data_IF_441399833546
#
_entry.id   IF_441399833546
#
_cell.length_a   1.000
_cell.length_b   1.000
_cell.length_c   1.000
_cell.angle_alpha   90.00
_cell.angle_beta   90.00
_cell.angle_gamma   90.00
#
_symmetry.space_group_name_H-M   'P 1'
#
loop_
_entity.id
_entity.type
_entity.pdbx_description
1 polymer ?
#
# COMPACT_ATOMS: atom_id res chain seq x y z
N UNK A 1 -12.56 -43.61 35.00
CA UNK A 1 -13.13 -43.21 34.24
C UNK A 1 -13.38 -41.60 34.51
N UNK A 2 -13.29 -41.13 34.94
CA UNK A 2 -13.34 -39.08 35.17
C UNK A 2 -12.00 -38.79 34.50
N UNK A 3 -10.99 -39.48 34.97
CA UNK A 3 -9.51 -39.15 34.74
C UNK A 3 -9.51 -39.01 33.06
N UNK A 4 -9.64 -40.00 32.54
CA UNK A 4 -9.42 -40.44 31.10
C UNK A 4 -10.66 -39.48 30.47
N UNK A 5 -11.46 -38.95 30.71
CA UNK A 5 -12.30 -38.22 29.91
C UNK A 5 -11.32 -36.81 30.10
N UNK A 6 -10.62 -36.26 31.29
CA UNK A 6 -10.05 -34.97 31.34
C UNK A 6 -8.89 -35.11 30.79
N UNK A 7 -7.81 -35.68 29.91
CA UNK A 7 -6.49 -36.24 29.62
C UNK A 7 -7.03 -36.15 28.18
N UNK A 8 -8.59 -37.09 27.92
CA UNK A 8 -8.88 -37.03 26.41
C UNK A 8 -8.83 -34.92 25.70
N UNK A 9 -9.46 -34.46 26.67
CA UNK A 9 -9.82 -33.03 26.46
C UNK A 9 -8.60 -32.41 26.44
N UNK A 10 -7.88 -32.09 27.49
CA UNK A 10 -6.52 -31.59 27.45
C UNK A 10 -5.52 -32.04 26.20
N UNK A 11 -5.56 -33.20 26.08
CA UNK A 11 -4.78 -33.76 24.55
C UNK A 11 -5.64 -33.02 23.14
N UNK A 12 -7.10 -33.13 23.27
CA UNK A 12 -7.81 -32.53 21.72
C UNK A 12 -7.17 -31.17 22.09
N UNK A 13 -7.10 -30.60 22.80
CA UNK A 13 -6.76 -28.95 22.93
C UNK A 13 -5.49 -28.53 22.78
N UNK A 14 -4.81 -29.04 22.76
CA UNK A 14 -3.08 -29.29 22.61
C UNK A 14 -2.85 -29.31 21.41
N UNK A 15 -3.71 -30.66 21.03
CA UNK A 15 -3.66 -30.95 19.35
C UNK A 15 -4.31 -29.70 18.62
N UNK A 16 -5.93 -29.51 19.01
CA UNK A 16 -5.84 -28.25 18.34
C UNK A 16 -5.11 -26.66 18.48
N UNK A 17 -4.08 -26.51 19.28
CA UNK A 17 -3.81 -25.60 19.77
C UNK A 17 -2.64 -25.62 18.85
N UNK A 18 -1.73 -26.25 18.87
CA UNK A 18 -0.72 -27.33 17.68
C UNK A 18 -0.96 -27.19 16.16
N UNK A 19 -2.05 -27.31 15.79
CA UNK A 19 -2.44 -27.24 14.76
C UNK A 19 -2.76 -25.71 14.03
N UNK A 20 -4.01 -24.94 15.05
CA UNK A 20 -3.85 -23.41 15.07
C UNK A 20 -2.39 -22.63 14.51
N UNK A 21 -1.61 -23.20 15.50
CA UNK A 21 -0.08 -22.47 15.43
C UNK A 21 0.62 -22.61 13.55
N UNK A 22 0.28 -24.35 13.73
CA UNK A 22 1.13 -24.17 12.04
C UNK A 22 0.22 -23.07 10.97
N UNK A 23 -0.93 -22.92 10.95
CA UNK A 23 -1.92 -22.74 9.96
C UNK A 23 -2.16 -21.12 10.40
N UNK A 24 -1.67 -20.06 11.32
CA UNK A 24 -1.25 -19.31 12.09
C UNK A 24 0.16 -18.99 11.29
N UNK A 25 1.24 -19.62 11.36
CA UNK A 25 2.31 -19.75 10.73
C UNK A 25 2.50 -19.68 9.17
N UNK A 26 1.79 -20.72 8.66
CA UNK A 26 1.45 -20.92 7.53
C UNK A 26 0.85 -19.52 6.51
N UNK A 27 0.23 -19.09 7.03
CA UNK A 27 -0.73 -17.89 6.56
C UNK A 27 -0.02 -17.02 6.82
N UNK A 28 0.89 -16.34 7.71
CA UNK A 28 1.66 -15.34 7.77
C UNK A 28 2.35 -15.25 7.19
N UNK A 29 3.22 -16.47 6.56
CA UNK A 29 4.16 -17.00 5.40
C UNK A 29 3.70 -16.59 3.95
N UNK A 30 2.29 -16.59 3.61
CA UNK A 30 1.56 -16.26 2.57
C UNK A 30 1.58 -15.29 2.29
N UNK A 31 1.15 -14.36 3.35
CA UNK A 31 1.17 -12.72 3.55
C UNK A 31 2.31 -12.41 3.39
N UNK A 32 3.14 -12.48 3.52
CA UNK A 32 4.63 -11.80 3.83
C UNK A 32 5.34 -12.44 1.99
N UNK A 33 4.92 -13.22 1.69
CA UNK A 33 5.13 -13.84 0.41
C UNK A 33 4.70 -13.36 -0.75
N UNK A 34 3.53 -13.50 -0.70
CA UNK A 34 2.74 -11.83 -1.35
C UNK A 34 3.33 -10.23 -1.40
N UNK A 35 3.24 -9.92 -0.52
CA UNK A 35 4.44 -8.84 -0.58
C UNK A 35 5.61 -8.65 -1.17
N UNK A 36 6.61 -9.48 -0.50
CA UNK A 36 8.22 -9.88 -1.33
C UNK A 36 7.84 -9.97 -2.91
N UNK A 37 6.16 -10.82 -3.20
CA UNK A 37 6.27 -11.04 -4.61
C UNK A 37 5.89 -9.42 -5.78
N UNK A 38 5.19 -8.83 -4.96
CA UNK A 38 4.65 -7.27 -5.20
C UNK A 38 5.98 -6.47 -5.24
N UNK A 39 6.39 -6.55 -4.13
CA UNK A 39 8.15 -5.60 -4.13
C UNK A 39 9.17 -6.07 -4.98
N UNK A 40 9.26 -7.40 -5.32
CA UNK A 40 9.93 -7.79 -6.60
C UNK A 40 9.85 -7.43 -7.61
N UNK A 41 8.39 -7.45 -8.34
CA UNK A 41 8.21 -6.97 -9.45
C UNK A 41 7.48 -5.50 -9.64
N UNK A 42 7.67 -4.69 -8.74
CA UNK A 42 7.46 -3.49 -8.72
C UNK A 42 8.91 -2.53 -8.94
N UNK A 43 9.90 -3.25 -7.93
CA UNK A 43 11.12 -2.77 -7.48
C UNK A 43 11.90 -3.28 -8.78
N UNK A 44 11.75 -4.31 -9.32
CA UNK A 44 12.64 -4.87 -10.46
C UNK A 44 11.99 -4.30 -12.14
N UNK A 45 10.64 -4.36 -12.07
CA UNK A 45 10.36 -3.71 -13.46
C UNK A 45 10.39 -2.67 -13.68
N UNK A 46 10.20 -1.53 -12.41
CA UNK A 46 10.42 0.15 -12.67
C UNK A 46 12.10 -0.02 -12.90
N UNK A 47 12.84 -0.55 -11.85
CA UNK A 47 14.63 -0.51 -12.29
C UNK A 47 14.42 -0.62 -13.18
N UNK A 48 14.51 -2.03 -14.11
CA UNK A 48 14.43 -1.94 -15.21
C UNK A 48 14.08 -1.43 -16.92
N UNK A 49 12.67 -0.68 -16.39
CA UNK A 49 12.37 0.50 -17.39
C UNK A 49 12.70 1.60 -17.21
N UNK A 50 13.68 1.80 -15.99
CA UNK A 50 14.15 3.23 -15.40
C UNK A 50 15.70 3.33 -16.10
N UNK A 51 16.26 1.97 -16.37
CA UNK A 51 17.72 1.88 -16.72
C UNK A 51 17.80 1.38 -18.17
N UNK A 52 17.27 0.62 -18.53
CA UNK A 52 17.27 -0.13 -19.22
C UNK A 52 16.09 0.40 -21.03
N UNK A 53 15.71 1.38 -20.78
CA UNK A 53 14.60 2.18 -21.37
C UNK A 53 14.69 3.33 -21.10
N UNK A 54 13.81 4.22 -22.27
CA UNK A 54 13.60 5.12 -22.21
C UNK A 54 12.87 5.63 -21.02
N UNK A 55 12.84 7.65 -20.63
CA UNK A 55 12.15 8.00 -19.51
C UNK A 55 10.51 7.65 -19.54
N UNK A 56 10.05 7.83 -20.90
CA UNK A 56 8.24 7.37 -21.33
C UNK A 56 8.38 5.81 -20.89
N UNK A 57 8.99 4.66 -20.91
CA UNK A 57 8.34 3.95 -21.12
C UNK A 57 8.21 3.24 -19.73
N UNK A 58 9.43 4.12 -18.74
CA UNK A 58 9.29 3.72 -17.25
C UNK A 58 8.04 4.09 -16.61
N UNK A 59 7.65 5.79 -17.52
CA UNK A 59 6.13 6.18 -16.76
C UNK A 59 5.22 5.51 -17.35
N UNK A 60 4.97 4.89 -18.57
CA UNK A 60 4.08 3.68 -18.93
C UNK A 60 4.11 2.65 -18.21
N UNK A 61 5.04 1.85 -17.57
CA UNK A 61 5.15 0.91 -16.88
C UNK A 61 4.34 1.14 -15.53
N UNK A 62 5.02 2.22 -15.02
CA UNK A 62 4.35 2.90 -13.45
C UNK A 62 3.05 3.39 -13.67
N UNK A 63 2.40 3.40 -14.47
CA UNK A 63 1.03 3.75 -14.79
C UNK A 63 -0.06 2.51 -15.14
N UNK A 64 0.81 1.39 -15.83
CA UNK A 64 0.69 -0.04 -15.82
C UNK A 64 0.45 -0.65 -14.94
N UNK A 65 1.56 -0.95 -13.77
CA UNK A 65 1.81 -1.77 -12.94
C UNK A 65 0.99 -1.19 -11.85
N UNK A 66 0.83 0.61 -11.46
CA UNK A 66 -0.07 1.17 -10.49
C UNK A 66 -1.38 0.37 -10.67
N UNK A 67 -1.93 0.70 -11.64
CA UNK A 67 -3.52 0.73 -11.87
C UNK A 67 -3.70 -0.84 -11.91
N UNK A 68 -2.85 -2.00 -12.62
CA UNK A 68 -3.00 -3.35 -12.23
C UNK A 68 -3.06 -3.64 -10.58
N UNK A 69 -2.33 -3.46 -9.66
CA UNK A 69 -2.34 -3.29 -8.52
C UNK A 69 -3.97 -2.63 -7.78
N UNK A 70 -4.08 -1.42 -8.15
CA UNK A 70 -5.19 -0.70 -7.90
C UNK A 70 -6.57 -1.50 -8.10
N UNK A 71 -6.37 -2.35 -9.22
CA UNK A 71 -7.85 -2.99 -9.67
C UNK A 71 -7.62 -4.44 -8.37
N UNK A 72 -6.33 -5.19 -8.28
CA UNK A 72 -6.09 -6.53 -7.95
C UNK A 72 -6.80 -6.16 -5.97
N UNK A 73 -6.11 -4.61 -6.19
CA UNK A 73 -6.70 -4.58 -4.27
C UNK A 73 -7.93 -4.27 -3.97
N UNK A 74 -8.91 -3.83 -5.38
CA UNK A 74 -10.00 -3.55 -5.26
C UNK A 74 -10.91 -4.62 -5.19
N UNK A 75 -10.42 -5.36 -6.37
CA UNK A 75 -11.50 -6.86 -6.19
C UNK A 75 -10.69 -7.85 -4.70
N UNK A 76 -10.14 -7.79 -4.30
CA UNK A 76 -9.49 -8.41 -3.23
C UNK A 76 -9.20 -7.59 -2.19
N UNK A 77 -10.09 -6.61 -1.79
CA UNK A 77 -10.53 -5.75 -0.82
C UNK A 77 -10.25 -6.53 0.50
N UNK A 78 -9.62 -5.93 1.53
CA UNK A 78 -9.27 -6.57 2.75
C UNK A 78 -10.71 -6.21 3.73
N UNK A 79 -11.51 -5.23 3.88
CA UNK A 79 -12.58 -5.19 4.75
C UNK A 79 -14.09 -5.99 4.02
N UNK A 80 -14.50 -6.54 4.00
CA UNK A 80 -15.60 -7.23 3.46
C UNK A 80 -16.52 -7.21 4.68
N UNK A 81 -17.69 -6.88 4.81
CA UNK A 81 -18.32 -6.51 6.00
C UNK A 81 -19.13 -8.26 5.60
N UNK A 82 -19.33 -9.69 6.69
CA UNK A 82 -19.97 -10.90 5.88
C UNK A 82 -21.77 -10.75 6.10
N UNK A 83 -21.82 -9.70 6.48
CA UNK A 83 -23.69 -9.76 6.80
C UNK A 83 -24.39 -7.99 5.93
N UNK A 84 -23.45 -7.92 4.82
CA UNK A 84 -24.09 -6.35 4.41
C UNK A 84 -25.27 -6.95 3.26
N UNK A 85 -26.82 -6.66 3.77
CA UNK A 85 -27.90 -6.58 2.99
C UNK A 85 -28.11 -5.45 2.28
N UNK A 86 -28.40 -5.01 0.85
CA UNK A 86 -29.02 -4.09 0.37
C UNK A 86 -28.54 -2.45 0.27
N UNK A 87 -28.93 -2.19 1.10
CA UNK A 87 -28.50 -0.26 1.41
C UNK A 87 -27.17 -0.40 1.61
N UNK A 88 -26.70 -1.32 2.70
CA UNK A 88 -25.20 -0.96 2.62
C UNK A 88 -23.95 -1.52 2.27
N UNK A 89 -24.81 -2.53 1.30
CA UNK A 89 -23.99 -3.16 0.41
C UNK A 89 -23.60 -2.18 -0.68
N UNK A 90 -24.61 -1.51 -1.15
CA UNK A 90 -24.46 0.24 -2.13
C UNK A 90 -23.49 1.40 -1.78
N UNK A 91 -23.36 1.20 -0.31
CA UNK A 91 -22.35 1.87 0.81
C UNK A 91 -21.23 1.49 1.03
N UNK A 92 -21.06 0.24 1.15
CA UNK A 92 -19.56 -0.36 0.78
C UNK A 92 -18.94 -0.26 -0.86
N UNK A 93 -19.70 -0.56 -1.45
CA UNK A 93 -19.09 -0.42 -2.81
C UNK A 93 -18.95 0.88 -3.59
N UNK A 94 -19.70 2.13 -3.44
CA UNK A 94 -19.46 3.18 -3.63
C UNK A 94 -18.19 3.48 -2.79
N UNK A 95 -17.85 3.17 -1.52
CA UNK A 95 -16.46 3.82 -0.77
C UNK A 95 -15.98 2.85 -1.73
N UNK A 96 -15.54 1.68 -2.51
CA UNK A 96 -14.54 0.87 -2.85
C UNK A 96 -14.35 1.93 -4.15
N UNK A 97 -15.32 2.20 -5.38
CA UNK A 97 -15.11 3.13 -6.33
C UNK A 97 -14.75 4.30 -6.38
N UNK A 98 -14.87 4.98 -5.09
CA UNK A 98 -14.75 6.38 -4.93
C UNK A 98 -13.12 6.25 -4.47
N UNK A 99 -12.67 5.55 -3.83
CA UNK A 99 -11.63 4.90 -3.04
C UNK A 99 -10.09 4.46 -4.51
N UNK A 100 -11.10 3.71 -5.49
CA UNK A 100 -10.30 3.04 -7.03
C UNK A 100 -10.35 4.56 -7.31
N UNK A 101 -11.08 5.45 -7.88
CA UNK A 101 -11.27 7.03 -8.69
C UNK A 101 -9.58 7.99 -7.73
N UNK A 102 -10.01 7.64 -6.60
CA UNK A 102 -8.83 8.45 -5.59
C UNK A 102 -7.71 8.07 -6.00
N UNK A 103 -7.22 6.45 -6.09
CA UNK A 103 -6.17 6.25 -6.06
C UNK A 103 -5.79 6.71 -7.86
N UNK A 104 -6.76 6.24 -8.74
CA UNK A 104 -6.56 6.52 -10.60
C UNK A 104 -6.18 7.74 -10.22
N UNK A 105 -6.52 8.98 -9.93
CA UNK A 105 -6.19 10.54 -10.02
C UNK A 105 -4.61 10.27 -9.16
N UNK A 106 -4.69 9.79 -8.40
CA UNK A 106 -3.53 10.50 -7.54
C UNK A 106 -2.17 9.87 -8.56
N UNK A 107 -2.64 8.52 -8.99
CA UNK A 107 -1.67 7.97 -9.87
C UNK A 107 -1.50 8.65 -11.28
N UNK A 108 -2.50 9.45 -12.26
CA UNK A 108 -2.08 10.38 -13.24
C UNK A 108 -1.57 11.49 -12.76
N UNK A 109 -1.92 11.96 -11.60
CA UNK A 109 -1.23 13.40 -11.07
C UNK A 109 -0.13 13.07 -10.53
N UNK A 110 0.88 12.05 -10.32
CA UNK A 110 1.99 11.48 -9.94
C UNK A 110 2.93 11.06 -11.65
N UNK A 111 2.45 10.69 -12.41
CA UNK A 111 2.47 10.45 -13.77
C UNK A 111 3.33 11.35 -14.69
N UNK A 112 2.39 12.55 -15.02
CA UNK A 112 2.42 14.01 -15.13
C UNK A 112 3.22 14.33 -14.55
N UNK A 113 4.10 14.28 -13.34
CA UNK A 113 5.21 15.15 -12.45
C UNK A 113 6.22 14.25 -12.95
N UNK A 114 6.10 12.65 -13.00
CA UNK A 114 7.31 12.02 -13.26
C UNK A 114 7.74 11.96 -14.81
N UNK A 115 6.94 12.51 -15.79
CA UNK A 115 7.21 13.03 -16.94
C UNK A 115 8.62 14.26 -16.99
N UNK A 116 8.00 15.31 -16.45
CA UNK A 116 8.70 16.16 -16.01
C UNK A 116 10.19 16.19 -15.33
N UNK A 117 9.95 15.17 -13.80
CA UNK A 117 10.88 14.76 -13.65
C UNK A 117 12.10 14.12 -13.84
N UNK A 118 11.72 13.23 -14.91
CA UNK A 118 12.97 12.33 -16.25
C UNK A 118 13.36 12.78 -17.10
N UNK A 119 12.62 14.12 -17.67
CA UNK A 119 13.10 15.19 -18.78
C UNK A 119 14.33 15.69 -18.60
N UNK A 120 15.58 15.11 -19.52
CA UNK A 120 16.97 16.03 -19.44
C UNK A 120 16.84 17.70 -19.31
N UNK A 121 16.51 18.28 -18.61
CA UNK A 121 16.75 19.57 -17.96
C UNK A 121 17.91 19.52 -17.06
N UNK A 122 18.18 20.85 -16.60
CA UNK A 122 19.19 21.57 -15.74
C UNK A 122 18.64 21.23 -14.05
N UNK A 123 19.32 20.75 -13.25
CA UNK A 123 18.34 19.95 -12.27
C UNK A 123 18.02 21.69 -11.03
N UNK A 124 18.72 22.30 -11.28
CA UNK A 124 17.76 23.64 -10.31
C UNK A 124 16.71 23.96 -10.16
N UNK A 125 15.53 23.49 -11.02
CA UNK A 125 13.95 23.85 -11.13
C UNK A 125 13.34 22.15 -10.49
N UNK A 126 13.78 21.16 -10.25
CA UNK A 126 12.90 19.81 -10.41
C UNK A 126 12.13 20.16 -8.80
N UNK A 127 12.61 20.61 -7.91
CA UNK A 127 11.52 20.71 -6.48
C UNK A 127 10.32 20.81 -6.83
N UNK A 128 9.88 21.56 -7.75
CA UNK A 128 8.60 22.44 -8.18
C UNK A 128 7.81 20.97 -8.79
N UNK A 129 8.29 20.09 -9.34
CA UNK A 129 7.34 19.04 -9.55
C UNK A 129 7.17 18.24 -8.73
N UNK A 130 8.07 17.86 -7.76
CA UNK A 130 7.40 16.97 -6.07
C UNK A 130 6.30 17.62 -5.30
N UNK A 131 6.27 18.88 -5.16
CA UNK A 131 5.19 19.39 -4.11
C UNK A 131 3.62 19.55 -4.89
N UNK A 132 3.38 19.08 -5.87
CA UNK A 132 1.80 19.36 -6.58
C UNK A 132 1.67 17.74 -6.24
N UNK A 133 2.26 16.94 -6.34
CA UNK A 133 2.04 15.63 -5.92
C UNK A 133 1.14 15.33 -4.66
N UNK A 134 2.07 15.75 -3.68
CA UNK A 134 0.98 15.89 -1.96
C UNK A 134 0.19 16.59 -1.95
N UNK A 135 0.33 18.24 -2.55
CA UNK A 135 -1.14 18.34 -2.67
C UNK A 135 -2.40 17.59 -2.78
N UNK A 136 -2.10 17.40 -4.05
CA UNK A 136 -3.54 16.25 -4.79
C UNK A 136 -3.54 16.01 -4.02
N UNK A 137 -2.59 14.22 -3.01
CA UNK A 137 -2.87 13.31 -2.02
C UNK A 137 -3.28 14.13 -0.98
N UNK A 138 -2.80 15.23 0.04
CA UNK A 138 -3.78 15.76 0.83
C UNK A 138 -4.68 16.19 0.30
N UNK A 139 -5.32 16.79 -0.71
CA UNK A 139 -6.56 17.27 -1.07
C UNK A 139 -7.91 16.03 -1.17
N UNK A 140 -7.18 14.78 -2.04
CA UNK A 140 -7.91 13.54 -2.05
C UNK A 140 -7.94 13.33 -0.54
N UNK A 141 -7.24 12.80 0.05
CA UNK A 141 -7.51 12.43 1.35
C UNK A 141 -8.49 13.42 1.97
N UNK A 142 -8.25 14.66 2.08
CA UNK A 142 -9.33 15.24 3.23
C UNK A 142 -10.96 14.84 2.36
N UNK A 143 -11.38 15.11 0.72
CA UNK A 143 -12.27 14.53 0.08
C UNK A 143 -12.90 13.70 0.43
N UNK A 144 -11.72 12.40 0.71
CA UNK A 144 -11.85 10.70 1.07
C UNK A 144 -12.58 10.61 2.52
N UNK A 145 -12.23 11.61 3.37
CA UNK A 145 -12.57 11.84 4.69
C UNK A 145 -14.04 11.97 5.07
N UNK A 146 -14.21 13.46 3.71
CA UNK A 146 -15.74 13.89 4.24
C UNK A 146 -16.78 12.76 3.40
N UNK A 147 -16.30 12.12 2.40
CA UNK A 147 -17.60 11.16 1.40
C UNK A 147 -17.41 10.11 2.53
N UNK A 148 -16.34 9.79 3.34
CA UNK A 148 -16.48 8.49 4.06
C UNK A 148 -17.23 8.88 5.58
N UNK A 149 -17.19 10.02 5.90
CA UNK A 149 -18.61 10.47 6.89
C UNK A 149 -20.17 10.51 6.02
N UNK A 150 -20.05 11.45 5.36
CA UNK A 150 -21.36 11.34 4.42
C UNK A 150 -21.56 9.76 4.39
N UNK A 151 -21.27 8.91 3.90
CA UNK A 151 -21.83 7.29 3.50
C UNK A 151 -21.92 7.07 4.34
N UNK A 152 -21.25 7.04 5.88
CA UNK A 152 -21.10 6.83 7.02
C UNK A 152 -23.21 7.11 7.50
N UNK A 153 -23.61 8.18 7.72
CA UNK A 153 -24.43 9.39 8.07
C UNK A 153 -25.74 8.73 6.77
N UNK A 154 -25.64 8.15 5.85
CA UNK A 154 -26.37 7.43 4.64
C UNK A 154 -26.86 6.04 5.26
N UNK A 155 -26.31 5.66 6.32
CA UNK A 155 -25.67 3.86 6.64
C UNK A 155 -28.16 3.58 8.00
N UNK A 156 -28.73 2.87 7.86
CA UNK A 156 -29.74 2.80 8.27
C UNK A 156 -29.64 2.12 9.72
N UNK A 157 -28.46 1.33 9.96
CA UNK A 157 -28.01 0.80 11.39
C UNK A 157 -26.66 1.70 11.94
N UNK A 158 -26.66 2.26 12.93
CA UNK A 158 -25.37 2.86 13.44
C UNK A 158 -24.82 2.21 14.39
N UNK A 159 -24.91 0.41 14.43
CA UNK A 159 -23.98 0.01 15.54
C UNK A 159 -22.53 -0.25 14.71
N UNK A 160 -21.64 -0.38 15.21
CA UNK A 160 -20.49 0.21 14.92
C UNK A 160 -19.85 0.72 13.72
N UNK A 161 -20.32 2.04 14.10
CA UNK A 161 -19.59 3.10 12.82
C UNK A 161 -18.54 3.51 12.92
N UNK A 162 -17.84 3.66 13.94
CA UNK A 162 -16.17 3.91 14.06
C UNK A 162 -15.50 2.60 12.96
N UNK A 163 -15.49 1.33 13.92
CA UNK A 163 -14.79 0.46 13.12
C UNK A 163 -14.78 0.25 11.31
N UNK A 164 -16.17 0.21 10.55
CA UNK A 164 -16.39 0.34 9.64
C UNK A 164 -15.95 1.44 8.95
N UNK A 165 -15.51 2.38 10.00
CA UNK A 165 -15.24 3.94 9.07
C UNK A 165 -13.47 4.00 8.73
N UNK A 166 -12.63 3.91 10.02
CA UNK A 166 -11.20 3.50 9.65
C UNK A 166 -10.77 2.49 8.68
N UNK A 167 -12.17 1.40 8.40
CA UNK A 167 -11.47 0.15 7.89
C UNK A 167 -11.75 0.89 5.62
N UNK A 168 -12.74 1.62 5.71
CA UNK A 168 -13.04 2.20 4.46
C UNK A 168 -12.27 3.42 4.08
N UNK A 169 -12.17 4.07 5.43
CA UNK A 169 -10.64 5.65 5.28
C UNK A 169 -9.28 4.40 4.81
N UNK A 170 -8.89 3.83 5.79
CA UNK A 170 -7.76 3.25 5.49
C UNK A 170 -7.29 2.53 4.21
N UNK A 171 -8.23 1.54 3.20
CA UNK A 171 -8.54 1.15 2.15
C UNK A 171 -8.41 2.37 1.30
N UNK A 172 -9.07 3.58 1.40
CA UNK A 172 -9.34 4.60 0.74
C UNK A 172 -7.61 5.30 0.38
N UNK A 173 -6.89 5.32 1.66
CA UNK A 173 -5.59 5.90 1.67
C UNK A 173 -5.00 5.33 0.99
N UNK A 174 -4.99 3.72 1.48
CA UNK A 174 -3.86 3.03 0.73
C UNK A 174 -3.89 3.36 -0.91
N UNK A 175 -5.32 3.25 -1.35
CA UNK A 175 -5.67 3.35 -2.96
C UNK A 175 -4.87 4.85 -3.38
N UNK A 176 -4.72 5.77 -2.57
CA UNK A 176 -4.32 7.21 -2.63
C UNK A 176 -2.83 6.94 -2.64
N UNK A 177 -2.11 6.12 -1.49
CA UNK A 177 -0.92 6.09 -1.59
C UNK A 177 -0.19 5.29 -2.56
N UNK A 178 -0.72 4.28 -3.52
CA UNK A 178 -0.27 3.71 -4.26
C UNK A 178 0.19 4.83 -5.48
N UNK A 179 -0.53 6.13 -5.43
CA UNK A 179 0.20 6.77 -6.22
C UNK A 179 1.44 7.43 -6.35
N UNK A 180 1.97 7.19 -5.08
CA UNK A 180 3.71 7.37 -5.15
C UNK A 180 4.55 6.56 -5.48
N UNK A 181 4.03 5.50 -6.26
CA UNK A 181 5.23 4.29 -6.53
C UNK A 181 5.75 4.39 -7.69
N UNK A 182 5.33 5.35 -8.91
CA UNK A 182 6.35 6.49 -10.00
C UNK A 182 7.26 7.15 -9.29
N UNK A 183 7.45 7.76 -8.15
CA UNK A 183 8.27 8.76 -7.27
C UNK A 183 9.72 7.15 -7.18
N UNK A 184 10.04 6.33 -7.06
CA UNK A 184 10.91 5.31 -7.64
C UNK A 184 11.44 5.32 -8.81
N UNK A 185 10.96 5.38 -9.66
CA UNK A 185 11.58 5.56 -11.01
C UNK A 185 12.61 7.04 -11.24
N UNK A 186 12.16 7.53 -10.75
CA UNK A 186 13.13 9.19 -10.24
C UNK A 186 14.34 8.84 -9.67
N UNK A 187 14.07 8.17 -8.38
CA UNK A 187 15.26 7.32 -7.67
C UNK A 187 16.31 7.25 -8.30
N UNK A 188 15.53 5.86 -8.99
CA UNK A 188 16.59 4.93 -10.07
C UNK A 188 16.94 5.53 -10.65
N UNK A 189 16.74 6.72 -11.35
CA UNK A 189 17.57 7.42 -12.39
C UNK A 189 18.60 9.23 -11.86
N UNK A 190 18.38 8.99 -10.61
CA UNK A 190 19.37 9.89 -10.06
C UNK A 190 20.06 9.39 -9.29
N UNK A 191 20.30 7.54 -8.70
CA UNK A 191 21.12 7.45 -8.54
C UNK A 191 22.07 6.87 -9.46
N UNK A 192 21.55 6.53 -10.67
CA UNK A 192 22.12 6.25 -11.87
C UNK A 192 22.98 6.89 -12.52
N UNK A 193 22.46 8.24 -12.91
CA UNK A 193 22.99 9.43 -13.02
C UNK A 193 24.54 9.76 -12.05
N UNK A 194 24.79 9.36 -10.71
CA UNK A 194 25.80 9.68 -10.42
C UNK A 194 25.89 10.48 -9.21
N UNK A 195 25.08 10.98 -9.03
CA UNK A 195 24.89 11.92 -7.74
C UNK A 195 25.72 11.30 -6.33
N UNK A 196 26.70 10.87 -6.45
CA UNK A 196 26.90 9.80 -4.96
C UNK A 196 28.11 10.34 -4.43
N UNK A 197 28.88 10.92 -4.97
CA UNK A 197 30.42 11.41 -4.63
C UNK A 197 30.45 12.49 -3.26
N UNK A 198 29.43 13.20 -3.25
CA UNK A 198 29.72 14.44 -1.95
C UNK A 198 28.60 14.03 -0.90
N UNK A 199 27.35 13.34 -1.17
CA UNK A 199 26.43 12.95 -0.12
C UNK A 199 26.00 11.27 -0.15
N UNK A 200 27.15 10.47 -0.59
CA UNK A 200 26.71 9.07 -0.83
C UNK A 200 26.60 8.27 0.96
N UNK A 201 26.93 9.61 1.81
CA UNK A 201 26.26 8.64 3.19
C UNK A 201 24.82 8.63 3.54
N UNK A 202 24.65 10.35 2.88
CA UNK A 202 23.04 10.66 3.53
C UNK A 202 22.59 9.95 2.67
N UNK A 203 22.72 9.78 1.55
CA UNK A 203 21.96 9.04 0.14
C UNK A 203 21.32 7.36 0.92
N UNK A 204 22.75 6.71 1.57
CA UNK A 204 23.10 5.32 2.68
C UNK A 204 21.98 5.54 3.36
N UNK A 205 21.75 6.15 4.20
CA UNK A 205 20.75 6.78 5.26
C UNK A 205 19.58 6.59 5.33
N UNK A 206 18.94 7.15 4.26
CA UNK A 206 17.50 7.52 3.76
C UNK A 206 17.35 6.58 3.14
N UNK A 207 18.09 5.47 2.54
CA UNK A 207 17.98 4.30 2.00
C UNK A 207 17.51 3.37 3.02
N UNK A 208 18.33 3.07 4.38
CA UNK A 208 18.46 2.28 5.21
C UNK A 208 17.03 3.03 6.54
N UNK A 209 17.23 4.32 6.36
CA UNK A 209 15.21 4.67 6.85
C UNK A 209 14.23 4.09 5.84
N UNK A 210 13.92 4.30 4.72
CA UNK A 210 13.16 3.83 3.71
C UNK A 210 13.07 2.15 3.79
N UNK A 211 14.16 1.36 4.08
CA UNK A 211 13.82 -0.07 3.97
C UNK A 211 13.40 -0.54 5.50
N UNK A 212 13.99 0.59 6.41
CA UNK A 212 13.87 -0.04 8.35
C UNK A 212 11.60 0.28 7.80
N UNK A 213 11.45 1.60 7.21
CA UNK A 213 10.04 1.84 7.44
C UNK A 213 9.41 1.30 6.24
N UNK A 214 9.96 -0.11 5.16
CA UNK A 214 9.00 -0.88 4.58
C UNK A 214 9.04 -2.07 5.23
N UNK A 215 9.95 -2.73 6.01
CA UNK A 215 9.93 -3.89 6.87
C UNK A 215 8.83 -3.87 8.20
N UNK A 216 9.19 -2.37 8.57
CA UNK A 216 7.94 -2.30 9.76
C UNK A 216 6.89 -2.17 9.10
N UNK A 217 6.39 -1.43 8.02
CA UNK A 217 4.76 -2.09 7.68
C UNK A 217 4.47 -3.00 7.03
N UNK A 218 5.36 -3.98 6.65
CA UNK A 218 5.33 -4.68 6.08
C UNK A 218 4.61 -6.17 7.48
N UNK A 219 6.10 -5.89 8.52
CA UNK A 219 5.47 -6.86 9.93
C UNK A 219 4.70 -6.32 10.47
N UNK A 220 4.09 -4.99 10.23
CA UNK A 220 2.64 -4.99 11.07
C UNK A 220 1.27 -5.56 10.38
N UNK A 221 1.60 -5.14 8.93
CA UNK A 221 0.27 -6.04 8.32
C UNK A 221 0.06 -8.01 8.66
N UNK A 222 1.83 -8.43 8.58
CA UNK A 222 1.78 -9.41 8.96
C UNK A 222 0.98 -10.02 10.40
N UNK A 223 1.79 -9.27 11.48
CA UNK A 223 1.15 -9.22 12.76
C UNK A 223 -0.50 -8.91 12.65
N UNK A 224 -0.82 -7.71 12.28
CA UNK A 224 -2.29 -7.26 12.14
C UNK A 224 -3.12 -8.95 11.41
N UNK A 225 -2.57 -9.49 10.57
CA UNK A 225 -3.51 -10.34 9.64
C UNK A 225 -3.58 -12.28 10.87
N UNK A 226 -2.32 -12.47 11.29
CA UNK A 226 -2.29 -12.95 12.43
C UNK A 226 -3.31 -12.61 13.57
N UNK A 227 -3.45 -11.45 13.99
CA UNK A 227 -4.77 -11.23 15.09
C UNK A 227 -6.17 -10.78 14.79
N UNK A 228 -6.15 -11.63 13.37
CA UNK A 228 -8.13 -11.09 12.91
C UNK A 228 -7.90 -12.68 12.52
N UNK A 229 -9.07 -12.86 13.21
CA UNK A 229 -9.46 -14.39 13.48
C UNK A 229 -10.41 -14.89 12.40
N UNK A 230 -9.87 -15.82 11.22
CA UNK A 230 -9.52 -16.26 9.93
C UNK A 230 -11.03 -16.74 9.51
N UNK A 231 -11.64 -15.31 9.12
CA UNK A 231 -13.20 -16.08 8.96
C UNK A 231 -13.69 -16.01 7.41
N UNK A 232 -13.05 -15.25 6.39
CA UNK A 232 -13.08 -14.51 5.21
C UNK A 232 -12.29 -15.16 4.58
N UNK A 233 -12.56 -15.90 2.88
CA UNK A 233 -11.51 -16.95 2.07
C UNK A 233 -11.31 -15.45 1.44
N UNK A 234 -9.29 -14.98 0.83
CA UNK A 234 -9.24 -13.78 0.40
C UNK A 234 -9.05 -12.65 0.57
N UNK A 235 -9.54 -12.61 2.12
CA UNK A 235 -8.87 -11.16 2.82
C UNK A 235 -7.77 -10.95 2.90
N UNK A 236 -6.87 -12.11 3.58
CA UNK A 236 -5.44 -11.89 3.46
C UNK A 236 -4.91 -11.15 2.39
N UNK A 237 -5.03 -11.53 0.96
CA UNK A 237 -4.56 -10.62 0.05
C UNK A 237 -4.65 -9.17 -0.21
N UNK A 238 -5.61 -8.95 0.06
CA UNK A 238 -5.91 -7.60 0.64
C UNK A 238 -5.13 -7.24 1.54
N UNK A 239 -4.88 -8.14 2.74
CA UNK A 239 -4.27 -6.86 3.65
C UNK A 239 -2.48 -7.52 3.76
N UNK A 240 -1.88 -8.46 2.58
CA UNK A 240 -0.74 -8.32 2.21
C UNK A 240 -0.39 -7.31 1.17
N UNK A 241 -1.53 -6.87 0.52
CA UNK A 241 -1.44 -5.53 -0.29
C UNK A 241 -0.95 -3.76 0.11
N UNK A 242 -1.58 -3.79 1.46
CA UNK A 242 -1.57 -2.49 2.07
C UNK A 242 -0.24 -2.10 2.63
N UNK A 243 0.68 -2.79 2.99
CA UNK A 243 2.44 -1.95 2.69
C UNK A 243 2.77 -1.76 1.41
N UNK A 244 2.17 -2.87 0.61
CA UNK A 244 2.80 -2.23 -0.50
C UNK A 244 1.97 -1.03 -1.01
N UNK A 245 0.93 -0.56 -0.57
CA UNK A 245 0.33 0.26 -1.51
C UNK A 245 0.74 1.57 -0.36
N UNK A 246 0.97 1.37 0.71
CA UNK A 246 1.61 2.82 1.80
C UNK A 246 3.07 3.13 0.66
N UNK A 247 3.87 1.85 0.61
CA UNK A 247 5.28 2.01 0.10
C UNK A 247 5.49 3.04 -1.21
N UNK A 248 4.56 3.49 -1.56
CA UNK A 248 3.92 4.87 -2.62
C UNK A 248 4.89 5.95 -2.04
N UNK A 249 4.29 5.97 -0.41
CA UNK A 249 4.16 7.34 0.41
C UNK A 249 6.06 7.09 1.00
N UNK A 250 6.62 5.77 0.91
CA UNK A 250 7.90 5.76 1.57
C UNK A 250 8.43 6.29 0.32
N UNK A 251 8.66 6.26 -0.78
CA UNK A 251 9.47 6.36 -1.79
C UNK A 251 9.14 8.15 -2.27
N UNK A 252 7.78 8.56 -2.08
CA UNK A 252 7.66 9.98 -2.31
C UNK A 252 8.90 10.95 -1.46
N UNK A 253 8.47 10.50 0.19
CA UNK A 253 9.61 10.84 0.85
C UNK A 253 10.47 10.61 0.70
N UNK A 254 11.23 9.78 0.62
CA UNK A 254 12.55 9.36 -0.04
C UNK A 254 13.03 10.44 -0.95
N UNK A 255 12.44 10.27 -2.30
CA UNK A 255 12.37 11.34 -3.28
C UNK A 255 12.59 12.60 -3.14
N UNK A 256 11.90 13.57 -1.79
CA UNK A 256 11.82 14.90 -1.50
C UNK A 256 13.28 14.61 -0.22
N UNK A 257 13.53 13.82 0.44
CA UNK A 257 14.85 13.61 1.34
C UNK A 257 15.89 14.18 0.95
N UNK A 258 15.91 12.97 -0.39
CA UNK A 258 17.46 12.83 -1.15
C UNK A 258 17.36 14.00 -1.95
N UNK A 259 16.29 14.86 -2.68
CA UNK A 259 16.55 15.93 -3.79
C UNK A 259 16.75 17.13 -2.66
N UNK A 260 16.27 17.33 -1.59
CA UNK A 260 17.14 18.42 -0.53
C UNK A 260 18.43 18.47 0.17
N UNK A 261 18.72 17.25 0.25
CA UNK A 261 20.20 16.94 0.49
C UNK A 261 21.25 16.94 -0.47
N UNK A 262 20.82 16.98 -1.66
CA UNK A 262 21.52 16.99 -2.87
C UNK A 262 21.67 18.49 -3.38
N UNK A 263 20.62 19.20 -3.06
CA UNK A 263 20.49 20.60 -3.29
C UNK A 263 19.87 21.60 -2.97
#
# INVERSE_FOLDING_TARGET
MVDDKMQISEQSKASAASLWSRIAKALTGKVAGVQLAFYFVMLLGTSACTLLSSGSVAVIWSLVAGLAMLVVFILLWPFKTSNAEGADLAVEWTGRIVAGIAGVLSLVFSAVQLRSLLAPAVIGGRARYLLPWAAAFAILVTVLVIIGFALQMARRKRTHLIRSLSESIFGAVACTAAGGWPFFAFLTRMVADGYQSRFAMALVMVTILALVMLTAIGVAATLWWRDIRADEPGSWFGVAMLPVMFAGMVFYLLSICVFYLLF
#
